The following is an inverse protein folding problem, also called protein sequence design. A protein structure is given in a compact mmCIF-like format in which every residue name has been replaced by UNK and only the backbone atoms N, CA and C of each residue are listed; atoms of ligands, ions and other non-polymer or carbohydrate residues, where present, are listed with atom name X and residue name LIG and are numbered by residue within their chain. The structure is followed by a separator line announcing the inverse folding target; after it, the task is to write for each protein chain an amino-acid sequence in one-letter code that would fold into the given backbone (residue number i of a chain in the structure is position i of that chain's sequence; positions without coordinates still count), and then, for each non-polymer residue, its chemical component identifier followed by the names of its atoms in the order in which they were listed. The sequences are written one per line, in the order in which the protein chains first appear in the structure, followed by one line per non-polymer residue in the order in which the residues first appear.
data_IF_715203923137
#
_entry.id   IF_715203923137
#
_cell.length_a   1.000
_cell.length_b   1.000
_cell.length_c   1.000
_cell.angle_alpha   90.00
_cell.angle_beta   90.00
_cell.angle_gamma   90.00
#
_symmetry.space_group_name_H-M   'P 1'
#
loop_
_entity.id
_entity.type
_entity.pdbx_description
1 polymer ?
#
# COMPACT_ATOMS: atom_id res chain seq x y z
N UNK A 1 -20.14 8.17 6.76
CA UNK A 1 -18.91 8.23 6.52
C UNK A 1 -18.45 7.54 5.32
N UNK A 2 -17.56 8.60 4.43
CA UNK A 2 -17.42 8.17 3.03
C UNK A 2 -15.70 7.80 2.84
N UNK A 3 -14.73 7.17 1.98
CA UNK A 3 -13.58 6.63 1.77
C UNK A 3 -13.26 7.04 -0.02
N UNK A 4 -12.21 7.66 0.11
CA UNK A 4 -11.69 8.00 -1.25
C UNK A 4 -12.83 8.61 -1.79
N UNK A 5 -12.05 9.55 -3.02
CA UNK A 5 -12.78 10.65 -3.80
C UNK A 5 -14.08 9.83 -4.39
N UNK A 6 -14.35 8.32 -4.44
CA UNK A 6 -15.19 7.93 -5.23
C UNK A 6 -16.67 7.94 -4.78
N UNK A 7 -16.70 8.23 -3.34
CA UNK A 7 -17.80 8.41 -2.21
C UNK A 7 -17.93 10.11 -1.87
N UNK A 8 -17.30 11.21 -2.32
CA UNK A 8 -17.29 12.47 -2.48
C UNK A 8 -18.53 13.14 -2.61
N UNK A 9 -18.80 12.84 -3.72
CA UNK A 9 -20.08 13.31 -4.32
C UNK A 9 -21.62 13.16 -3.47
N UNK A 10 -21.32 11.55 -2.98
CA UNK A 10 -22.06 11.32 -1.61
C UNK A 10 -22.69 11.97 -0.75
N UNK A 11 -21.24 12.39 0.19
CA UNK A 11 -20.97 13.45 1.08
C UNK A 11 -21.30 14.99 0.70
N UNK A 12 -20.78 15.40 -0.43
CA UNK A 12 -20.92 16.71 -0.92
C UNK A 12 -22.87 16.92 -1.18
N UNK A 13 -23.23 16.27 -1.44
CA UNK A 13 -25.05 15.81 -1.54
C UNK A 13 -25.56 16.25 -0.16
N UNK A 14 -25.09 15.18 0.65
CA UNK A 14 -25.73 15.20 2.36
C UNK A 14 -25.28 16.00 2.76
N UNK A 15 -24.22 16.83 2.78
CA UNK A 15 -23.81 18.02 3.37
C UNK A 15 -24.77 19.25 2.96
N UNK A 16 -25.11 19.33 1.37
CA UNK A 16 -25.73 20.29 0.67
C UNK A 16 -27.31 20.02 1.18
N UNK A 17 -27.66 18.97 1.23
CA UNK A 17 -29.55 18.26 1.23
C UNK A 17 -29.63 18.43 2.89
N UNK A 18 -28.92 17.61 3.51
CA UNK A 18 -29.48 17.55 4.64
C UNK A 18 -28.27 17.35 5.61
N UNK A 19 -28.31 19.20 6.22
CA UNK A 19 -27.31 19.09 7.13
C UNK A 19 -27.81 18.96 8.38
N UNK A 20 -28.38 18.24 8.89
CA UNK A 20 -28.17 17.70 10.34
C UNK A 20 -28.08 16.36 10.01
N UNK A 21 -26.83 16.04 9.23
CA UNK A 21 -26.34 14.72 8.94
C UNK A 21 -24.79 14.91 9.23
N UNK A 22 -23.80 14.83 9.91
CA UNK A 22 -22.85 15.07 10.11
C UNK A 22 -22.02 14.04 9.17
N UNK A 23 -21.11 14.43 8.78
CA UNK A 23 -20.44 13.74 7.13
C UNK A 23 -18.78 13.44 7.95
N UNK A 24 -18.14 12.74 7.84
CA UNK A 24 -16.96 12.27 8.10
C UNK A 24 -16.21 11.47 6.08
N UNK A 25 -15.14 12.20 6.24
CA UNK A 25 -14.67 11.80 4.73
C UNK A 25 -12.77 11.11 5.40
N UNK A 26 -12.83 10.07 4.48
CA UNK A 26 -11.52 9.49 4.65
C UNK A 26 -10.46 9.43 3.49
N UNK A 27 -9.49 9.64 3.70
CA UNK A 27 -8.19 9.68 2.28
C UNK A 27 -7.61 8.62 2.70
N UNK A 28 -6.82 7.71 2.06
CA UNK A 28 -5.68 6.74 2.77
C UNK A 28 -4.53 6.82 1.61
N UNK A 29 -4.51 7.65 0.96
CA UNK A 29 -4.02 8.40 0.00
C UNK A 29 -4.24 9.78 -1.25
N UNK A 30 -3.82 10.38 -1.34
CA UNK A 30 -4.41 11.61 -2.22
C UNK A 30 -4.15 10.91 -3.83
N UNK A 31 -5.47 11.36 -4.35
CA UNK A 31 -5.31 10.66 -6.05
C UNK A 31 -4.25 11.49 -7.06
N UNK A 32 -4.51 12.52 -6.57
CA UNK A 32 -3.25 13.11 -7.39
C UNK A 32 -1.77 12.99 -6.76
N UNK A 33 -1.51 12.63 -5.77
CA UNK A 33 -0.24 12.13 -5.14
C UNK A 33 0.23 11.09 -5.83
N UNK A 34 -0.70 10.37 -5.44
CA UNK A 34 -0.38 8.61 -6.48
C UNK A 34 -0.20 9.12 -7.64
N UNK A 35 -1.53 9.97 -8.58
CA UNK A 35 -0.29 10.17 -10.02
C UNK A 35 0.86 10.37 -10.16
N UNK A 36 0.80 11.97 -9.06
CA UNK A 36 2.54 12.16 -9.64
C UNK A 36 3.25 11.28 -9.48
N UNK A 37 3.23 10.15 -8.00
CA UNK A 37 4.37 9.11 -8.00
C UNK A 37 4.14 8.43 -9.16
N UNK A 38 2.70 7.77 -9.61
CA UNK A 38 2.62 6.66 -10.62
C UNK A 38 3.35 7.79 -12.34
N UNK A 39 3.53 8.31 -12.22
CA UNK A 39 4.25 9.12 -13.77
C UNK A 39 5.68 9.44 -13.37
N UNK A 40 6.40 8.96 -11.98
CA UNK A 40 7.51 8.96 -11.73
C UNK A 40 8.19 9.93 -11.59
N UNK A 41 7.30 11.09 -10.93
CA UNK A 41 7.71 12.62 -10.48
C UNK A 41 8.17 12.40 -9.17
N UNK A 42 9.35 13.18 -8.22
CA UNK A 42 9.28 12.63 -7.29
C UNK A 42 8.36 13.36 -6.08
N UNK A 43 7.45 12.75 -5.70
CA UNK A 43 6.34 13.24 -4.80
C UNK A 43 6.41 13.79 -3.31
N UNK A 44 7.80 13.36 -2.46
CA UNK A 44 8.37 13.83 -1.56
C UNK A 44 8.87 14.60 -1.66
N UNK A 45 9.66 14.75 -2.09
CA UNK A 45 10.88 15.61 -2.43
C UNK A 45 10.79 16.94 -2.98
N UNK A 46 9.67 17.11 -4.03
CA UNK A 46 9.19 18.31 -4.14
C UNK A 46 7.60 18.55 -3.69
N UNK A 47 7.20 17.77 -2.56
CA UNK A 47 5.91 17.67 -2.42
C UNK A 47 5.69 19.51 -1.93
N UNK A 48 6.17 20.03 -1.21
CA UNK A 48 5.72 21.75 -0.86
C UNK A 48 5.96 22.62 -2.80
N UNK A 49 6.66 22.04 -3.43
CA UNK A 49 7.01 23.08 -4.92
C UNK A 49 5.19 22.65 -5.56
N UNK A 50 4.62 21.40 -5.30
CA UNK A 50 3.60 20.79 -6.34
C UNK A 50 2.67 21.67 -5.87
N UNK A 51 1.69 22.06 -6.83
CA UNK A 51 0.01 22.56 -7.00
C UNK A 51 -0.62 21.54 -6.83
N UNK A 52 -1.36 21.20 -6.17
CA UNK A 52 -2.73 20.11 -6.99
C UNK A 52 -3.58 19.95 -7.87
N UNK A 53 -3.69 21.75 -8.21
CA UNK A 53 -4.83 21.80 -8.91
C UNK A 53 -3.94 21.89 -10.49
N UNK A 54 -2.60 22.39 -10.41
CA UNK A 54 -1.83 22.19 -11.77
C UNK A 54 -1.55 21.02 -11.70
N UNK A 55 -1.22 20.28 -11.00
CA UNK A 55 -0.78 18.56 -11.20
C UNK A 55 -1.88 18.12 -11.80
N UNK A 56 -3.06 18.18 -11.59
CA UNK A 56 -4.24 17.59 -11.76
C UNK A 56 -4.73 17.82 -13.39
N UNK A 57 -4.69 18.62 -13.75
CA UNK A 57 -4.68 19.18 -15.38
C UNK A 57 -3.41 18.83 -16.16
N UNK A 58 -2.31 18.59 -15.58
CA UNK A 58 -1.00 18.10 -16.46
C UNK A 58 -1.10 16.91 -16.53
N UNK A 59 -1.68 16.11 -15.54
CA UNK A 59 -1.91 14.15 -15.93
C UNK A 59 -3.16 14.24 -15.97
N UNK A 60 -4.03 14.55 -16.10
CA UNK A 60 -5.74 14.64 -16.60
C UNK A 60 -5.99 13.56 -15.25
N UNK A 61 -6.04 14.34 -14.23
CA UNK A 61 -6.68 13.69 -12.99
C UNK A 61 -7.86 14.95 -12.12
N UNK A 62 -8.01 15.95 -13.17
CA UNK A 62 -8.79 16.91 -12.74
C UNK A 62 -10.42 16.65 -12.30
N UNK A 63 -10.99 15.67 -12.48
CA UNK A 63 -12.47 15.40 -11.90
C UNK A 63 -11.99 14.64 -10.91
N UNK A 64 -11.43 13.37 -10.72
CA UNK A 64 -10.92 12.86 -9.29
C UNK A 64 -10.62 13.82 -8.02
N UNK A 65 -9.27 14.68 -8.48
CA UNK A 65 -9.05 15.33 -8.01
C UNK A 65 -9.65 16.26 -6.99
N UNK A 66 -10.62 17.12 -8.40
CA UNK A 66 -11.43 18.16 -7.75
C UNK A 66 -12.60 17.81 -6.75
N UNK A 67 -13.46 16.28 -6.59
CA UNK A 67 -14.09 15.87 -6.38
C UNK A 67 -13.25 15.65 -4.87
N UNK A 68 -12.33 15.05 -4.77
CA UNK A 68 -11.21 14.74 -3.53
C UNK A 68 -11.30 15.79 -2.56
N UNK A 69 -10.88 17.04 -2.98
CA UNK A 69 -10.68 18.23 -2.90
C UNK A 69 -11.57 19.09 -2.41
N UNK A 70 -12.66 19.13 -2.93
CA UNK A 70 -13.91 19.64 -2.43
C UNK A 70 -14.90 19.27 -1.45
N UNK A 71 -14.54 17.57 -1.40
CA UNK A 71 -15.15 16.66 -0.14
C UNK A 71 -14.34 16.89 0.67
N UNK A 72 -13.01 17.18 1.16
CA UNK A 72 -12.16 16.96 1.59
C UNK A 72 -12.74 18.81 2.47
N UNK A 73 -12.64 19.87 1.60
CA UNK A 73 -12.76 21.00 2.37
C UNK A 73 -13.99 21.39 2.87
N UNK A 74 -15.00 20.44 2.51
CA UNK A 74 -16.33 20.77 2.77
C UNK A 74 -17.15 20.00 3.85
N UNK A 75 -16.57 18.60 4.12
CA UNK A 75 -17.28 17.65 5.33
C UNK A 75 -16.69 18.31 7.03
N UNK A 76 -17.75 17.96 7.56
CA UNK A 76 -17.16 18.11 9.02
C UNK A 76 -16.22 17.95 9.62
N UNK A 77 -15.66 16.31 9.15
CA UNK A 77 -14.52 15.98 9.25
C UNK A 77 -13.91 15.55 8.78
N UNK A 78 -12.73 16.08 8.17
CA UNK A 78 -11.74 15.51 6.98
C UNK A 78 -10.51 14.05 8.02
N UNK A 79 -10.29 12.87 7.39
CA UNK A 79 -9.38 12.09 8.32
C UNK A 79 -8.32 11.70 7.38
N UNK A 80 -7.39 11.58 7.88
CA UNK A 80 -6.46 10.41 6.98
C UNK A 80 -5.65 9.16 8.11
N UNK A 81 -4.91 8.94 7.01
CA UNK A 81 -4.37 6.95 7.97
C UNK A 81 -2.91 7.04 8.44
N UNK A 82 -2.43 8.65 8.00
CA UNK A 82 -0.99 8.92 8.03
C UNK A 82 -0.36 10.22 8.23
N UNK A 83 0.76 10.10 8.93
CA UNK A 83 1.23 11.79 8.80
C UNK A 83 2.14 12.45 7.47
N UNK A 84 2.42 11.34 6.75
CA UNK A 84 2.75 11.75 5.79
C UNK A 84 1.91 12.11 4.71
N UNK A 85 0.55 11.01 4.78
CA UNK A 85 -0.25 11.34 3.92
C UNK A 85 -1.23 12.55 4.18
N UNK A 86 -1.28 13.05 5.61
CA UNK A 86 -1.60 14.45 6.18
C UNK A 86 -0.59 15.63 5.72
N UNK A 87 0.40 15.05 5.22
CA UNK A 87 1.26 16.31 4.66
C UNK A 87 0.82 16.45 3.04
N UNK A 88 0.59 15.41 2.30
CA UNK A 88 0.32 15.42 0.78
C UNK A 88 -1.45 15.69 0.85
N UNK A 89 -2.23 15.96 1.91
CA UNK A 89 -3.31 16.13 1.94
C UNK A 89 -2.87 18.15 2.46
N UNK A 90 -2.22 18.53 3.13
CA UNK A 90 -2.16 20.08 3.08
C UNK A 90 -1.71 20.43 1.94
N UNK A 91 -0.51 19.98 1.19
CA UNK A 91 -0.19 20.41 0.06
C UNK A 91 -1.09 20.25 -1.05
N UNK A 92 -1.63 19.72 -1.60
CA UNK A 92 -2.00 18.95 -2.32
C UNK A 92 -3.97 19.11 -2.74
N UNK A 93 -4.26 19.07 -1.60
CA UNK A 93 -5.90 19.34 -1.31
C UNK A 93 -6.20 20.87 -0.48
N UNK A 94 -5.03 21.24 0.08
CA UNK A 94 -5.30 22.59 0.34
C UNK A 94 -5.86 22.73 1.75
N UNK A 95 -5.94 21.85 2.14
CA UNK A 95 -6.83 21.03 3.37
C UNK A 95 -5.82 20.06 4.47
N UNK A 96 -5.45 20.03 5.61
CA UNK A 96 -4.99 19.62 6.64
C UNK A 96 -6.33 18.64 7.40
N UNK A 97 -5.55 17.44 7.77
CA UNK A 97 -6.70 16.55 8.13
C UNK A 97 -6.88 17.15 9.83
N UNK A 98 -8.35 16.77 10.35
CA UNK A 98 -8.89 17.01 11.38
C UNK A 98 -7.79 16.00 12.26
N UNK A 99 -7.90 14.62 11.80
CA UNK A 99 -7.36 13.55 12.66
C UNK A 99 -6.75 12.86 12.07
N UNK A 100 -5.72 12.25 12.46
CA UNK A 100 -4.52 10.73 12.04
C UNK A 100 -5.69 9.70 12.37
N UNK A 101 -6.10 8.83 11.63
CA UNK A 101 -6.46 7.68 12.21
C UNK A 101 -5.51 6.29 11.17
N UNK A 102 -4.41 5.64 11.74
CA UNK A 102 -4.03 5.20 11.11
C UNK A 102 -4.63 3.79 10.65
N UNK A 103 -4.36 2.92 10.16
CA UNK A 103 -5.52 1.63 9.89
C UNK A 103 -5.23 0.48 11.16
N UNK A 104 -6.35 -0.07 11.36
CA UNK A 104 -6.68 -1.45 11.99
C UNK A 104 -5.77 -2.00 11.82
N UNK A 105 -5.11 -2.88 12.81
CA UNK A 105 -4.37 -4.44 12.50
C UNK A 105 -4.73 -5.27 13.98
N UNK A 106 -5.41 -6.56 13.01
CA UNK A 106 -5.77 -7.03 13.90
C UNK A 106 -5.02 -8.37 13.99
N UNK A 107 -4.34 -9.33 14.77
CA UNK A 107 -3.57 -10.19 15.20
C UNK A 107 -4.23 -11.84 15.63
N UNK A 108 -5.33 -11.73 15.76
CA UNK A 108 -5.86 -12.97 15.87
C UNK A 108 -5.85 -13.99 15.42
N UNK A 109 -5.05 -13.94 14.17
CA UNK A 109 -4.50 -14.57 13.37
C UNK A 109 -3.66 -15.79 13.55
N UNK A 110 -2.90 -14.75 14.29
CA UNK A 110 -1.57 -15.43 14.82
C UNK A 110 -1.97 -16.08 16.19
N UNK A 111 -1.14 -17.54 15.62
CA UNK A 111 -1.51 -18.04 17.49
C UNK A 111 -0.45 -17.40 18.59
N UNK A 112 -0.97 -16.92 19.94
CA UNK A 112 -0.26 -16.42 20.97
C UNK A 112 0.14 -17.52 21.71
N UNK A 113 -0.30 -18.40 21.43
CA UNK A 113 -0.10 -19.92 22.58
C UNK A 113 0.85 -20.25 22.19
N UNK A 114 1.05 -21.78 23.11
CA UNK A 114 2.07 -22.89 22.91
C UNK A 114 2.14 -23.55 21.48
N UNK A 115 1.14 -23.59 20.78
CA UNK A 115 0.40 -24.00 19.21
C UNK A 115 1.55 -22.97 18.32
N UNK A 116 1.57 -21.94 18.73
CA UNK A 116 2.39 -20.82 17.35
C UNK A 116 3.26 -21.62 16.89
N UNK A 117 4.07 -22.51 18.01
CA UNK A 117 5.59 -23.14 17.61
C UNK A 117 5.49 -24.47 16.32
N UNK A 118 4.64 -25.15 17.22
CA UNK A 118 3.94 -26.49 15.44
C UNK A 118 3.09 -25.66 14.73
N UNK A 119 2.42 -24.56 15.00
CA UNK A 119 1.50 -23.96 13.36
C UNK A 119 2.73 -23.31 12.59
N UNK A 120 3.99 -23.03 13.09
CA UNK A 120 5.06 -22.00 12.17
C UNK A 120 5.58 -23.18 11.73
N UNK A 121 5.87 -24.34 12.30
CA UNK A 121 6.91 -25.13 12.03
C UNK A 121 5.79 -26.20 10.94
N UNK A 122 4.85 -26.13 10.68
CA UNK A 122 3.64 -26.50 9.73
C UNK A 122 4.05 -25.74 8.54
N UNK A 123 3.47 -24.13 8.83
CA UNK A 123 3.61 -23.79 7.52
C UNK A 123 4.98 -23.51 6.51
N UNK A 124 5.96 -23.36 7.86
CA UNK A 124 7.45 -22.90 6.91
C UNK A 124 7.61 -24.23 5.89
N UNK A 125 7.38 -25.66 6.68
CA UNK A 125 7.37 -26.83 5.65
C UNK A 125 6.45 -27.03 4.55
N UNK A 126 5.28 -26.57 4.97
CA UNK A 126 4.18 -25.97 3.82
C UNK A 126 4.71 -25.85 2.44
N UNK A 127 5.47 -24.14 3.09
CA UNK A 127 6.44 -22.78 2.28
C UNK A 127 7.62 -23.82 1.58
N UNK A 128 8.43 -24.73 1.91
CA UNK A 128 9.71 -25.48 1.60
C UNK A 128 9.20 -26.35 0.67
N UNK A 129 8.04 -27.14 1.13
CA UNK A 129 7.63 -27.82 -0.30
C UNK A 129 6.61 -27.41 -1.67
N UNK A 130 6.42 -26.36 -1.37
CA UNK A 130 5.59 -25.93 -2.44
C UNK A 130 7.10 -25.28 -3.35
N UNK A 131 8.31 -24.76 -2.59
CA UNK A 131 8.92 -24.08 -3.28
C UNK A 131 10.27 -25.25 -3.88
N UNK A 132 10.14 -26.79 -3.62
CA UNK A 132 10.67 -27.89 -4.49
C UNK A 132 9.90 -28.11 -5.15
N UNK A 133 8.35 -28.34 -5.33
CA UNK A 133 7.74 -28.75 -6.33
C UNK A 133 7.67 -27.45 -7.72
N UNK A 134 7.84 -26.40 -7.26
CA UNK A 134 7.63 -25.30 -8.25
C UNK A 134 9.23 -25.13 -8.61
N UNK A 135 10.03 -25.22 -8.35
CA UNK A 135 11.93 -25.06 -9.04
C UNK A 135 12.50 -26.50 -8.85
N UNK A 136 11.93 -27.38 -8.71
CA UNK A 136 12.43 -28.76 -8.92
C UNK A 136 13.75 -28.99 -7.81
N UNK A 137 13.93 -28.10 -7.29
CA UNK A 137 15.52 -27.71 -6.46
C UNK A 137 15.03 -28.93 -5.10
N UNK A 138 16.40 -29.15 -4.78
CA UNK A 138 16.39 -29.33 -3.40
C UNK A 138 16.58 -28.47 -2.39
N UNK A 139 15.95 -27.95 -1.58
CA UNK A 139 16.61 -26.92 -1.00
C UNK A 139 16.21 -27.30 0.62
N UNK A 140 16.99 -26.69 1.28
CA UNK A 140 17.09 -27.22 2.81
C UNK A 140 16.17 -26.79 3.81
N UNK A 141 16.10 -27.74 4.98
CA UNK A 141 15.17 -27.59 5.75
C UNK A 141 15.29 -26.34 6.56
N UNK A 142 16.54 -25.66 6.64
CA UNK A 142 17.09 -24.24 7.32
C UNK A 142 17.38 -23.02 6.89
N UNK A 143 16.71 -23.52 5.25
CA UNK A 143 16.94 -22.19 4.79
C UNK A 143 16.14 -20.90 5.09
N UNK A 144 16.52 -20.08 4.69
CA UNK A 144 15.88 -18.51 5.28
C UNK A 144 14.61 -18.33 4.62
N UNK A 145 13.75 -17.89 5.09
CA UNK A 145 12.20 -18.00 4.01
C UNK A 145 12.24 -16.26 4.32
N UNK A 146 12.36 -15.42 3.61
CA UNK A 146 11.72 -13.92 2.86
C UNK A 146 10.87 -13.92 2.32
N UNK A 147 9.80 -12.77 2.62
CA UNK A 147 8.53 -12.38 1.94
C UNK A 147 8.48 -11.37 1.44
N UNK A 148 7.62 -10.73 0.49
CA UNK A 148 7.17 -9.44 0.00
C UNK A 148 5.77 -9.85 -0.57
N UNK A 149 4.39 -9.11 0.20
CA UNK A 149 3.29 -9.10 0.08
C UNK A 149 2.55 -8.19 -0.59
N UNK A 150 1.47 -7.80 -1.73
CA UNK A 150 0.74 -6.48 -1.94
C UNK A 150 0.48 -6.46 -3.26
N UNK A 151 -0.28 -5.50 -3.60
CA UNK A 151 -0.77 -5.42 -5.18
C UNK A 151 0.16 -5.48 -5.91
N UNK A 152 0.01 -6.06 -6.88
CA UNK A 152 1.08 -6.00 -8.37
C UNK A 152 1.73 -4.49 -9.24
N UNK A 153 1.75 -3.92 -8.15
CA UNK A 153 2.66 -2.72 -8.36
C UNK A 153 4.34 -2.11 -8.21
N UNK A 154 5.08 -2.53 -9.36
CA UNK A 154 6.33 -2.84 -9.26
C UNK A 154 6.56 -2.05 -8.05
N UNK A 155 6.87 -0.46 -8.44
CA UNK A 155 7.43 0.62 -7.55
C UNK A 155 6.99 0.62 -6.18
N UNK A 156 5.44 0.90 -6.29
CA UNK A 156 4.81 1.36 -5.55
C UNK A 156 5.08 0.33 -4.13
N UNK A 157 5.33 -0.99 -4.42
CA UNK A 157 5.25 -1.42 -3.41
C UNK A 157 6.64 -2.20 -3.13
N UNK A 158 7.52 -1.53 -3.83
CA UNK A 158 9.15 -1.90 -3.55
C UNK A 158 9.08 -3.26 -3.96
N UNK A 159 8.53 -3.96 -4.96
CA UNK A 159 8.84 -5.24 -5.32
C UNK A 159 10.71 -5.13 -6.48
N UNK A 160 10.78 -3.96 -6.96
CA UNK A 160 11.64 -3.87 -7.43
C UNK A 160 13.37 -3.50 -6.92
N UNK A 161 12.87 -2.87 -5.31
CA UNK A 161 13.92 -3.02 -4.13
C UNK A 161 14.11 -4.79 -3.93
N UNK A 162 13.15 -4.86 -3.61
CA UNK A 162 12.77 -6.43 -2.80
C UNK A 162 14.24 -6.93 -3.91
N UNK A 163 13.70 -7.13 -5.22
CA UNK A 163 14.59 -7.97 -6.28
C UNK A 163 16.08 -7.38 -5.96
N UNK A 164 16.21 -6.41 -6.01
CA UNK A 164 17.52 -5.50 -6.31
C UNK A 164 18.37 -6.10 -4.77
N UNK A 165 17.62 -6.45 -3.30
CA UNK A 165 18.35 -6.32 -2.22
C UNK A 165 18.50 -8.04 -2.21
N UNK A 166 18.07 -9.30 -3.28
CA UNK A 166 18.18 -10.37 -3.53
C UNK A 166 19.29 -10.52 -4.35
N UNK A 167 19.55 -10.01 -4.91
CA UNK A 167 20.54 -9.78 -6.12
C UNK A 167 21.53 -9.60 -5.02
N UNK A 168 21.78 -8.52 -4.44
CA UNK A 168 22.81 -8.15 -3.42
C UNK A 168 23.13 -8.82 -2.42
N UNK A 169 22.61 -10.18 -2.13
CA UNK A 169 22.43 -10.96 -1.19
C UNK A 169 23.15 -12.16 -2.05
N UNK A 170 22.97 -12.42 -3.50
CA UNK A 170 23.34 -13.47 -3.61
C UNK A 170 24.59 -13.20 -4.48
N UNK A 171 25.24 -11.79 -4.78
CA UNK A 171 26.75 -11.77 -4.66
C UNK A 171 27.45 -11.31 -4.01
N UNK A 172 26.94 -11.89 -2.81
CA UNK A 172 27.67 -12.17 -1.37
C UNK A 172 27.22 -13.29 -0.91
N UNK A 173 27.19 -14.43 -1.90
CA UNK A 173 26.69 -16.08 -1.27
C UNK A 173 27.87 -16.34 -0.51
N UNK A 174 29.50 -16.18 -0.92
CA UNK A 174 30.47 -16.69 -0.08
C UNK A 174 30.39 -16.83 1.34
N UNK A 175 29.78 -15.30 1.98
CA UNK A 175 29.57 -15.21 3.37
C UNK A 175 27.77 -15.39 4.00
N UNK A 176 27.07 -16.35 2.85
CA UNK A 176 25.75 -16.64 3.14
C UNK A 176 25.68 -17.98 3.82
N UNK A 177 25.53 -18.57 4.58
CA UNK A 177 25.70 -19.59 5.72
C UNK A 177 24.41 -20.90 5.64
N UNK A 178 23.50 -20.01 4.69
CA UNK A 178 22.55 -20.99 4.89
C UNK A 178 21.59 -20.45 2.88
N UNK A 179 21.27 -21.08 2.50
CA UNK A 179 19.88 -21.06 1.49
C UNK A 179 18.98 -19.92 2.20
N UNK A 180 18.61 -18.97 0.88
CA UNK A 180 17.38 -17.83 1.03
C UNK A 180 16.45 -18.51 0.20
N UNK A 181 15.32 -18.53 0.03
CA UNK A 181 14.27 -18.51 -0.38
C UNK A 181 13.20 -17.26 -0.35
N UNK A 182 13.40 -16.74 -1.55
CA UNK A 182 12.64 -15.60 -1.53
C UNK A 182 11.55 -15.52 -2.25
N UNK A 183 9.78 -15.06 -1.89
CA UNK A 183 8.18 -15.18 -1.54
C UNK A 183 8.23 -13.89 -2.40
N UNK A 184 7.15 -13.41 -3.10
CA UNK A 184 6.87 -12.18 -3.99
C UNK A 184 5.55 -12.83 -4.39
N UNK A 185 4.77 -12.70 -3.09
CA UNK A 185 3.23 -12.66 -2.85
C UNK A 185 2.30 -11.62 -3.45
N UNK A 186 2.20 -11.65 -4.56
CA UNK A 186 1.39 -10.78 -5.54
C UNK A 186 0.01 -11.29 -6.16
N UNK A 187 -1.47 -10.42 -5.82
CA UNK A 187 -2.54 -11.12 -7.22
C UNK A 187 -1.99 -10.85 -8.71
N UNK A 188 -2.06 -11.54 -9.19
CA UNK A 188 -1.77 -11.60 -10.53
C UNK A 188 -2.93 -12.72 -11.30
N UNK A 189 -2.99 -12.06 -12.72
CA UNK A 189 -3.97 -12.65 -13.60
C UNK A 189 -3.04 -13.30 -13.99
N UNK A 190 -3.42 -14.74 -14.31
CA UNK A 190 -2.67 -15.60 -14.56
C UNK A 190 -3.71 -17.04 -14.86
N UNK A 191 -3.54 -17.94 -15.96
CA UNK A 191 -4.56 -18.75 -16.38
C UNK A 191 -4.19 -20.13 -15.90
N UNK A 192 -2.86 -20.09 -15.76
CA UNK A 192 -2.04 -21.59 -14.83
C UNK A 192 -0.80 -20.98 -14.27
N UNK A 193 -0.32 -21.93 -13.30
CA UNK A 193 1.28 -22.01 -13.27
C UNK A 193 2.80 -22.25 -14.47
N UNK A 194 3.24 -21.78 -15.04
CA UNK A 194 4.31 -21.89 -16.23
C UNK A 194 5.03 -23.41 -15.63
N UNK A 195 5.13 -24.39 -16.44
CA UNK A 195 5.53 -25.38 -16.64
C UNK A 195 6.76 -25.52 -16.79
#
# INVERSE_FOLDING_TARGET
HGNEWMTGLGLLYIQKNLPEIATIFTTHATSIGRSIAGNNKPLYEYLEAYNGDQMADELNMQSKHSIEKQTALHVDCFTTVSDITDRECKELLDRKADVVLPNGFEDDFVPQDKTFDKKRKEARKRLLDITRALTGDTVADDAVIISTSGRYEWRNKGIDVFIEAINRLRNDADNLKREIVAFIEVPAWVNCARK
#
